data_IF_815032999455
#
_entry.id   IF_815032999455
#
_cell.length_a   1.000
_cell.length_b   1.000
_cell.length_c   1.000
_cell.angle_alpha   90.00
_cell.angle_beta   90.00
_cell.angle_gamma   90.00
#
_symmetry.space_group_name_H-M   'P 1'
#
loop_
_entity.id
_entity.type
_entity.pdbx_description
1 polymer ?
#
# COMPACT_ATOMS: atom_id res chain seq x y z
N UNK A 1 -52.33 -11.91 37.43
CA UNK A 1 -51.28 -12.47 36.07
C UNK A 1 -50.94 -11.51 34.92
N UNK A 2 -49.81 -11.38 35.00
CA UNK A 2 -49.06 -10.35 33.60
C UNK A 2 -49.88 -9.65 33.31
N UNK A 3 -49.03 -8.44 32.88
CA UNK A 3 -47.49 -7.32 32.98
C UNK A 3 -47.89 -6.33 33.22
N UNK A 4 -47.31 -5.64 33.57
CA UNK A 4 -46.46 -4.38 33.46
C UNK A 4 -46.03 -3.43 32.82
N UNK A 5 -45.71 -2.34 32.51
CA UNK A 5 -45.55 -1.35 33.27
C UNK A 5 -44.88 0.37 32.72
N UNK A 6 -45.33 1.44 32.82
CA UNK A 6 -44.21 2.44 32.75
C UNK A 6 -43.82 3.14 31.17
N UNK A 7 -44.08 4.27 30.83
CA UNK A 7 -43.40 5.07 29.89
C UNK A 7 -42.69 6.30 30.52
N UNK A 8 -41.34 6.07 30.62
CA UNK A 8 -40.79 6.96 31.51
C UNK A 8 -40.58 8.78 30.62
N UNK A 9 -40.47 9.84 30.80
CA UNK A 9 -41.01 10.90 30.26
C UNK A 9 -39.83 11.44 30.41
N UNK A 10 -39.77 12.40 29.11
CA UNK A 10 -38.72 12.78 28.48
C UNK A 10 -37.86 14.17 29.69
N UNK A 11 -36.41 14.88 28.45
CA UNK A 11 -36.20 15.68 28.40
C UNK A 11 -34.30 15.64 28.96
N UNK A 12 -33.84 16.07 28.28
CA UNK A 12 -32.38 16.74 28.10
C UNK A 12 -31.73 16.75 26.64
N UNK A 13 -31.88 18.58 26.85
CA UNK A 13 -30.90 18.95 25.64
C UNK A 13 -29.60 19.05 26.20
N UNK A 14 -28.61 19.25 24.91
CA UNK A 14 -27.66 19.86 25.05
C UNK A 14 -25.97 19.34 24.67
N UNK A 15 -25.75 19.55 23.37
CA UNK A 15 -24.05 19.85 23.45
C UNK A 15 -24.00 18.41 21.93
N UNK A 16 -23.98 18.24 21.10
CA UNK A 16 -22.81 19.34 20.65
C UNK A 16 -21.55 18.54 20.53
N UNK A 17 -21.24 17.20 19.85
CA UNK A 17 -20.68 16.03 19.59
C UNK A 17 -20.29 16.22 17.95
N UNK A 18 -20.21 17.11 17.13
CA UNK A 18 -20.18 16.13 15.71
C UNK A 18 -18.98 15.20 15.95
N UNK A 19 -19.29 14.14 15.72
CA UNK A 19 -18.03 12.79 15.73
C UNK A 19 -18.04 13.28 14.44
N UNK A 20 -16.80 14.09 13.72
CA UNK A 20 -16.01 14.11 12.76
C UNK A 20 -15.81 12.43 12.70
N UNK A 21 -16.51 11.69 11.65
CA UNK A 21 -15.68 10.48 11.43
C UNK A 21 -15.34 11.00 10.10
N UNK A 22 -14.07 11.56 10.29
CA UNK A 22 -13.19 11.52 9.03
C UNK A 22 -13.16 10.86 8.43
N UNK A 23 -14.14 10.11 7.68
CA UNK A 23 -13.68 8.76 6.75
C UNK A 23 -12.42 9.68 5.47
N UNK A 24 -11.39 9.44 6.18
CA UNK A 24 -10.10 9.16 5.56
C UNK A 24 -10.44 8.82 4.19
N UNK A 25 -10.79 9.62 2.97
CA UNK A 25 -11.14 8.99 1.37
C UNK A 25 -9.99 8.35 0.87
N UNK A 26 -9.64 7.22 0.71
CA UNK A 26 -8.78 6.70 0.43
C UNK A 26 -7.79 6.97 -0.86
N UNK A 27 -6.86 7.98 -1.42
CA UNK A 27 -6.38 8.41 -2.67
C UNK A 27 -6.82 7.34 -3.78
N UNK A 28 -7.48 7.57 -4.47
CA UNK A 28 -7.52 6.66 -5.30
C UNK A 28 -6.35 6.44 -6.53
N UNK A 29 -5.86 5.65 -7.06
CA UNK A 29 -4.75 5.44 -7.70
C UNK A 29 -4.62 6.21 -9.48
N UNK A 30 -3.53 7.17 -9.42
CA UNK A 30 -3.55 7.99 -10.67
C UNK A 30 -3.85 7.13 -11.91
N UNK A 31 -4.50 7.99 -12.64
CA UNK A 31 -5.00 7.37 -14.08
C UNK A 31 -3.71 7.21 -15.10
N UNK A 32 -3.54 8.03 -15.29
CA UNK A 32 -2.40 8.14 -15.78
C UNK A 32 -0.70 6.49 -15.88
N UNK A 33 -1.47 5.68 -16.48
CA UNK A 33 -0.55 4.43 -16.24
C UNK A 33 0.78 4.60 -16.97
N UNK A 34 2.20 4.36 -16.26
CA UNK A 34 3.22 3.90 -16.99
C UNK A 34 3.25 2.38 -16.82
N UNK A 35 3.52 2.04 -18.55
CA UNK A 35 3.73 0.29 -18.72
C UNK A 35 5.37 0.33 -19.03
N UNK A 36 5.90 -0.39 -17.98
CA UNK A 36 7.35 -1.32 -18.43
C UNK A 36 6.48 -2.85 -19.44
N UNK A 37 7.70 -3.16 -20.35
CA UNK A 37 7.15 -3.86 -21.13
C UNK A 37 8.09 -5.61 -20.62
N UNK A 38 7.91 -6.97 -20.87
CA UNK A 38 8.09 -7.69 -20.52
C UNK A 38 9.64 -7.81 -21.12
N UNK A 39 10.47 -8.28 -19.74
CA UNK A 39 11.97 -8.25 -19.37
C UNK A 39 12.41 -9.58 -19.63
N UNK A 40 13.64 -9.71 -20.43
CA UNK A 40 14.11 -11.21 -19.94
C UNK A 40 15.37 -10.88 -19.34
N UNK A 41 15.85 -10.16 -18.79
CA UNK A 41 17.08 -9.43 -17.94
C UNK A 41 16.46 -8.79 -16.47
N UNK A 42 17.49 -8.79 -15.32
CA UNK A 42 16.69 -7.78 -14.58
C UNK A 42 16.72 -6.63 -14.77
N UNK A 43 15.66 -6.01 -14.66
CA UNK A 43 15.82 -4.37 -15.03
C UNK A 43 15.48 -3.53 -13.89
N UNK A 44 16.29 -2.36 -14.07
CA UNK A 44 16.31 -1.65 -12.55
C UNK A 44 15.51 -0.31 -12.77
N UNK A 45 14.70 0.01 -11.81
CA UNK A 45 13.48 0.91 -11.90
C UNK A 45 13.73 1.69 -10.73
N UNK A 46 13.13 3.18 -10.90
CA UNK A 46 12.83 4.05 -9.88
C UNK A 46 10.97 4.11 -10.10
N UNK A 47 10.53 4.06 -9.11
CA UNK A 47 8.64 4.32 -8.42
C UNK A 47 8.62 5.77 -8.34
N UNK A 48 7.80 6.72 -8.63
CA UNK A 48 7.54 7.95 -8.11
C UNK A 48 6.35 8.05 -7.48
N UNK A 49 5.99 8.45 -6.71
CA UNK A 49 4.88 8.95 -6.01
C UNK A 49 3.55 9.83 -6.51
N UNK A 50 2.60 9.64 -7.09
CA UNK A 50 1.80 10.17 -7.59
C UNK A 50 2.15 9.54 -9.02
N UNK A 51 2.32 8.46 -9.01
CA UNK A 51 2.04 7.44 -10.42
C UNK A 51 1.02 6.26 -10.55
N UNK A 52 0.72 5.46 -11.53
CA UNK A 52 0.80 4.04 -11.92
C UNK A 52 1.71 3.81 -12.16
N UNK A 53 1.66 2.22 -12.47
CA UNK A 53 2.59 1.49 -12.99
C UNK A 53 2.11 0.07 -13.43
N UNK A 54 2.56 -0.27 -14.24
CA UNK A 54 2.07 -1.72 -14.95
C UNK A 54 3.37 -2.52 -15.49
N UNK A 55 3.53 -3.64 -14.72
CA UNK A 55 4.80 -3.93 -15.00
C UNK A 55 4.64 -5.20 -15.59
N UNK A 56 5.08 -5.67 -16.63
CA UNK A 56 5.05 -6.63 -17.45
C UNK A 56 5.63 -7.81 -16.98
N UNK A 57 5.77 -9.26 -17.30
CA UNK A 57 6.11 -10.24 -16.96
C UNK A 57 7.80 -10.26 -17.17
N UNK A 58 8.48 -10.35 -15.98
CA UNK A 58 10.22 -10.51 -15.59
C UNK A 58 10.27 -10.26 -14.01
N UNK A 59 11.76 -9.71 -14.17
CA UNK A 59 12.05 -9.30 -13.05
C UNK A 59 12.70 -7.43 -13.06
N UNK A 60 12.29 -6.76 -12.02
CA UNK A 60 12.38 -5.50 -11.74
C UNK A 60 12.88 -5.58 -10.69
N UNK A 61 13.98 -4.32 -10.30
CA UNK A 61 14.90 -4.49 -9.04
C UNK A 61 14.51 -2.75 -8.68
N UNK A 62 14.44 -1.99 -8.03
CA UNK A 62 13.78 -1.00 -6.86
C UNK A 62 15.52 -0.84 -7.10
N UNK A 63 15.81 0.94 -7.28
CA UNK A 63 17.53 1.05 -7.43
C UNK A 63 17.85 1.65 -5.81
N UNK A 64 16.10 2.52 -5.23
CA UNK A 64 16.05 2.77 -3.66
C UNK A 64 14.76 2.10 -3.08
N UNK A 65 14.77 2.14 -2.00
CA UNK A 65 13.47 1.78 -1.26
C UNK A 65 12.54 3.26 -1.23
N UNK A 66 11.47 2.91 -1.62
CA UNK A 66 10.36 3.93 -1.82
C UNK A 66 10.00 4.35 -1.29
N UNK A 67 10.03 5.66 -1.02
CA UNK A 67 9.05 6.29 0.12
C UNK A 67 7.52 6.76 0.01
N UNK A 68 6.57 5.95 0.04
CA UNK A 68 5.43 6.75 0.27
C UNK A 68 5.34 8.04 1.51
N UNK A 69 5.01 9.16 1.12
CA UNK A 69 4.44 10.38 1.91
C UNK A 69 2.95 10.54 1.80
N UNK A 70 2.30 11.38 2.05
CA UNK A 70 1.16 10.90 1.54
C UNK A 70 1.18 12.12 0.04
N UNK A 71 0.30 10.44 -0.42
CA UNK A 71 -0.23 10.85 -2.06
C UNK A 71 -0.45 9.22 -2.30
N UNK A 72 -0.27 8.97 -3.74
CA UNK A 72 -0.54 7.34 -4.21
C UNK A 72 0.20 6.90 -5.07
N UNK A 73 0.90 5.87 -5.17
CA UNK A 73 1.59 4.73 -5.59
C UNK A 73 0.91 3.44 -6.21
N UNK A 74 0.68 3.23 -7.12
CA UNK A 74 0.04 2.19 -7.64
C UNK A 74 1.23 1.54 -8.56
N UNK A 75 0.95 0.13 -7.96
CA UNK A 75 1.79 -1.02 -9.23
C UNK A 75 1.54 -2.04 -9.51
N UNK A 76 1.14 -2.37 -10.21
CA UNK A 76 0.53 -3.56 -10.51
C UNK A 76 1.31 -4.63 -11.75
N UNK A 77 1.30 -5.74 -11.33
CA UNK A 77 2.13 -6.81 -12.29
C UNK A 77 1.10 -7.45 -13.23
N UNK A 78 1.66 -8.87 -13.79
CA UNK A 78 0.72 -9.97 -14.88
C UNK A 78 0.48 -10.90 -14.43
N UNK A 79 0.63 -10.75 -12.57
CA UNK A 79 0.40 -12.23 -12.47
C UNK A 79 -0.71 -12.57 -12.27
N UNK A 80 -1.55 -13.94 -12.77
CA UNK A 80 -2.74 -14.00 -11.94
C UNK A 80 -3.25 -15.50 -11.84
N UNK A 81 -4.05 -15.64 -11.37
CA UNK A 81 -4.71 -16.85 -10.30
C UNK A 81 -5.27 -18.04 -12.08
N UNK A 82 -4.06 -19.12 -11.80
CA UNK A 82 -4.20 -20.37 -13.05
C UNK A 82 -3.90 -19.59 -14.76
N UNK A 83 -2.90 -18.47 -14.62
CA UNK A 83 -2.48 -18.32 -15.85
C UNK A 83 -0.95 -18.97 -16.06
N UNK A 84 -0.45 -19.23 -17.04
CA UNK A 84 1.00 -19.80 -17.40
C UNK A 84 1.88 -18.54 -18.14
N UNK A 85 0.83 -17.58 -17.97
CA UNK A 85 1.86 -16.53 -18.24
C UNK A 85 2.43 -15.55 -17.18
N UNK A 86 4.23 -15.49 -17.73
CA UNK A 86 5.32 -15.04 -16.85
C UNK A 86 5.05 -14.32 -15.67
N UNK A 87 5.49 -14.56 -14.32
CA UNK A 87 5.78 -13.93 -12.91
C UNK A 87 6.37 -12.57 -13.69
N UNK A 88 6.09 -11.59 -12.69
CA UNK A 88 6.37 -10.07 -12.72
C UNK A 88 6.87 -9.91 -10.92
N UNK A 89 7.88 -10.16 -10.71
CA UNK A 89 8.97 -9.90 -9.63
C UNK A 89 9.32 -8.54 -9.74
N UNK A 90 8.92 -7.63 -8.39
CA UNK A 90 9.80 -6.56 -7.87
C UNK A 90 10.34 -7.20 -6.67
N UNK A 91 11.72 -6.59 -6.95
CA UNK A 91 12.89 -6.87 -5.80
C UNK A 91 13.30 -5.82 -5.43
N UNK A 92 13.56 -5.58 -3.85
CA UNK A 92 14.35 -4.83 -2.98
C UNK A 92 15.51 -4.28 -3.63
N UNK A 93 16.02 -2.93 -3.42
CA UNK A 93 17.41 -2.92 -3.75
C UNK A 93 18.77 -3.63 -3.76
N UNK A 94 19.73 -3.41 -4.34
CA UNK A 94 20.88 -4.01 -3.91
C UNK A 94 21.40 -3.39 -2.47
N UNK A 95 21.90 -4.38 -1.83
CA UNK A 95 22.59 -3.22 -0.33
C UNK A 95 21.37 -2.78 0.55
N UNK A 96 20.45 -2.25 0.16
CA UNK A 96 19.43 -1.60 0.79
C UNK A 96 19.30 -2.71 2.36
N UNK A 97 19.22 -2.38 2.98
CA UNK A 97 18.66 -3.06 4.48
C UNK A 97 17.03 -2.78 3.91
N UNK A 98 16.64 -3.97 3.24
CA UNK A 98 15.57 -4.81 3.34
C UNK A 98 14.25 -4.06 3.11
N UNK A 99 13.61 -3.17 2.40
CA UNK A 99 12.26 -2.79 2.06
C UNK A 99 11.89 -2.29 0.56
N UNK A 100 10.88 -2.94 0.32
CA UNK A 100 10.47 -2.35 -1.10
C UNK A 100 9.93 -0.67 -1.22
N UNK A 101 9.21 -0.50 0.31
CA UNK A 101 8.80 0.46 0.31
C UNK A 101 8.29 1.10 1.65
N UNK A 102 8.55 2.15 1.86
CA UNK A 102 8.38 2.83 3.89
C UNK A 102 7.15 3.57 3.62
N UNK A 103 6.04 3.60 4.11
CA UNK A 103 5.21 4.36 3.83
C UNK A 103 4.51 5.33 5.17
N UNK A 104 4.45 6.84 5.09
CA UNK A 104 4.37 7.63 6.01
C UNK A 104 2.83 8.06 6.06
N UNK A 105 2.32 8.09 4.97
CA UNK A 105 1.20 8.49 4.80
C UNK A 105 0.51 8.05 3.54
N UNK A 106 -0.47 8.54 3.17
CA UNK A 106 -1.33 8.10 1.75
C UNK A 106 -1.64 6.68 1.11
N UNK A 107 -1.73 6.20 -0.10
CA UNK A 107 -2.23 5.24 -0.39
C UNK A 107 -0.82 4.57 -1.28
N UNK A 108 -0.26 2.98 -0.82
CA UNK A 108 0.12 2.37 -1.45
C UNK A 108 -1.05 1.05 -2.08
N UNK A 109 -0.89 0.88 -3.34
CA UNK A 109 -1.32 -0.24 -4.01
C UNK A 109 -0.58 -1.20 -4.69
N UNK A 110 -0.50 -2.76 -4.48
CA UNK A 110 0.27 -3.68 -4.85
C UNK A 110 -0.82 -4.31 -5.45
N UNK A 111 -0.54 -5.00 -6.38
CA UNK A 111 -1.10 -5.76 -7.83
C UNK A 111 -0.11 -6.60 -7.99
N UNK A 112 -1.36 -7.90 -7.87
CA UNK A 112 -1.00 -8.80 -9.97
C UNK A 112 0.63 -9.03 -9.43
N UNK A 113 1.35 -9.50 -8.41
CA UNK A 113 3.11 -9.46 -8.90
C UNK A 113 3.53 -10.52 -7.35
N UNK A 114 4.76 -10.55 -7.35
CA UNK A 114 5.65 -11.39 -6.24
C UNK A 114 6.73 -10.02 -5.48
N UNK A 115 6.36 -9.61 -4.53
CA UNK A 115 7.54 -8.66 -4.09
C UNK A 115 8.57 -9.58 -3.25
N UNK A 116 9.88 -9.69 -3.54
CA UNK A 116 10.85 -10.55 -3.47
C UNK A 116 12.13 -9.76 -2.61
N UNK A 117 12.00 -9.91 -1.47
CA UNK A 117 12.93 -9.51 -0.56
C UNK A 117 14.17 -10.41 -0.93
N UNK A 118 15.37 -9.83 -0.23
CA UNK A 118 16.90 -10.29 0.15
C UNK A 118 17.08 -10.61 1.14
N UNK A 119 17.04 -12.01 1.71
CA UNK A 119 17.48 -11.91 3.17
C UNK A 119 18.97 -11.97 3.24
N UNK A 120 19.64 -10.68 3.96
CA UNK A 120 20.62 -10.79 4.52
C UNK A 120 20.86 -10.86 6.46
N UNK A 121 21.57 -10.95 6.79
CA UNK A 121 22.13 -10.74 8.16
C UNK A 121 21.41 -10.15 9.49
N UNK A 122 20.09 -9.37 8.70
CA UNK A 122 19.13 -8.54 9.09
C UNK A 122 17.71 -8.73 8.91
N UNK A 123 17.36 -9.26 8.13
CA UNK A 123 15.64 -9.33 7.42
C UNK A 123 15.82 -9.61 5.84
N UNK A 124 14.82 -9.40 5.51
CA UNK A 124 13.90 -9.86 4.16
C UNK A 124 12.81 -8.46 3.75
N UNK A 125 12.85 -8.54 2.16
CA UNK A 125 11.87 -7.11 1.52
C UNK A 125 10.41 -7.27 2.26
N UNK A 126 10.00 -6.18 2.07
CA UNK A 126 8.55 -5.82 2.63
C UNK A 126 8.04 -4.43 2.21
N UNK A 127 6.42 -4.10 2.90
CA UNK A 127 6.21 -2.75 3.36
C UNK A 127 6.68 -2.51 4.49
N UNK A 128 6.78 -1.36 5.07
CA UNK A 128 6.74 -0.77 6.54
C UNK A 128 5.75 0.25 6.42
N UNK A 129 5.08 0.46 7.52
CA UNK A 129 4.10 1.66 7.57
C UNK A 129 4.46 2.36 8.75
N UNK A 130 4.74 3.22 8.69
CA UNK A 130 5.39 4.17 10.09
C UNK A 130 4.84 5.47 10.05
N UNK A 131 4.55 5.87 11.62
CA UNK A 131 3.71 7.28 11.78
C UNK A 131 4.20 8.62 10.85
N UNK A 132 5.44 8.84 11.02
CA UNK A 132 6.09 9.77 10.14
C UNK A 132 7.27 9.32 9.40
N UNK A 133 7.69 10.45 8.64
CA UNK A 133 9.45 10.14 8.35
C UNK A 133 10.44 10.59 9.14
N UNK A 134 10.17 11.43 10.12
CA UNK A 134 11.09 11.85 11.03
C UNK A 134 10.29 11.22 12.69
N UNK A 135 9.27 10.31 12.70
CA UNK A 135 8.80 9.96 13.94
C UNK A 135 8.09 11.36 14.81
N UNK A 136 7.34 12.60 14.08
CA UNK A 136 6.49 12.94 14.62
C UNK A 136 5.03 13.02 13.68
N UNK A 137 4.50 12.53 14.74
CA UNK A 137 2.78 12.50 14.21
C UNK A 137 2.33 13.69 13.29
N UNK A 138 2.33 13.47 12.05
CA UNK A 138 1.60 14.16 10.94
C UNK A 138 -0.15 13.82 10.76
N UNK A 139 -1.03 13.35 11.65
CA UNK A 139 -2.04 13.03 11.63
C UNK A 139 -2.06 12.24 9.86
N UNK A 140 -1.45 11.68 9.50
CA UNK A 140 -1.93 11.30 8.03
C UNK A 140 -2.25 9.80 7.88
N UNK A 141 -3.57 9.21 6.96
CA UNK A 141 -3.64 8.28 7.07
C UNK A 141 -2.85 7.47 6.17
N UNK A 142 -2.07 6.67 6.51
CA UNK A 142 -1.48 5.28 5.62
C UNK A 142 -2.34 4.27 5.18
N UNK A 143 -3.14 4.15 3.76
CA UNK A 143 -3.42 2.89 3.13
C UNK A 143 -2.55 2.44 2.53
N UNK A 144 -2.48 0.78 3.26
CA UNK A 144 -1.92 0.02 2.30
C UNK A 144 -2.60 -1.47 1.74
N UNK A 145 -3.01 -1.45 0.32
CA UNK A 145 -4.10 -2.17 -0.57
C UNK A 145 -3.16 -3.40 -1.10
N UNK A 146 -3.08 -4.24 -0.76
CA UNK A 146 -1.86 -5.46 -1.35
C UNK A 146 -3.12 -6.34 -2.30
N UNK A 147 -3.35 -6.97 -3.47
CA UNK A 147 -4.31 -7.76 -4.10
C UNK A 147 -3.49 -8.84 -4.99
N UNK A 148 -3.78 -9.99 -4.82
CA UNK A 148 -2.86 -11.23 -5.28
C UNK A 148 -1.84 -11.18 -5.65
N UNK A 149 -0.84 -10.43 -4.26
CA UNK A 149 0.72 -10.26 -4.15
C UNK A 149 1.31 -11.45 -3.19
N UNK A 150 2.08 -11.89 -3.85
CA UNK A 150 3.02 -12.98 -3.22
C UNK A 150 4.07 -12.52 -2.59
N UNK A 151 4.54 -12.60 -1.27
CA UNK A 151 5.79 -12.24 -0.79
C UNK A 151 6.56 -13.25 -0.77
N UNK A 152 8.08 -13.32 -1.37
CA UNK A 152 8.93 -13.93 -1.34
C UNK A 152 10.51 -13.93 -0.86
#
# INVERSE_FOLDING_TARGET
>A
MQSSSTVVVAWGLLLGGLCCCVTAAAIDCPSDVIRLACTKVPTSITLQVGKSYELGPGVFLLNETVEVPAGALCVAGQDRVGAPAGVTRLLSPEGAKQLHFTQYGGTLKINNLQLQGRAGSGGGGGVVIKQSKDGTDDNQPATFIARLVTFK
#
